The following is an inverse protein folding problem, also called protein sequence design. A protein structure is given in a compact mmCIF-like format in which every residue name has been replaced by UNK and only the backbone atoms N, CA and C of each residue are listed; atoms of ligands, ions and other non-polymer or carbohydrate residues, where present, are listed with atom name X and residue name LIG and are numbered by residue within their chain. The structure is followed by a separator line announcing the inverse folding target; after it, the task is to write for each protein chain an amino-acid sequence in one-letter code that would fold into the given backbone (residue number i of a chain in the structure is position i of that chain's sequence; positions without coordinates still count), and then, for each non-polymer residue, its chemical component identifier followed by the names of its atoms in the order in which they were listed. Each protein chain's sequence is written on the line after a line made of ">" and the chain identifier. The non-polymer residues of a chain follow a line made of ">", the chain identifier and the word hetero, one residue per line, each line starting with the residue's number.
data_IF_553400994802
#
_entry.id   IF_553400994802
#
_cell.length_a   1.000
_cell.length_b   1.000
_cell.length_c   1.000
_cell.angle_alpha   90.00
_cell.angle_beta   90.00
_cell.angle_gamma   90.00
#
_symmetry.space_group_name_H-M   'P 1'
#
loop_
_entity.id
_entity.type
_entity.pdbx_description
1 polymer ?
#
# COMPACT_ATOMS: atom_id res chain seq x y z
N UNK A 1 0.03 2.45 -19.26
CA UNK A 1 -0.45 2.10 -18.06
C UNK A 1 -0.16 0.33 -18.00
N UNK A 2 -0.79 -0.17 -18.37
CA UNK A 2 -0.39 -2.04 -18.81
C UNK A 2 0.31 -2.36 -19.39
N UNK A 3 2.08 -2.24 -19.05
CA UNK A 3 3.17 -2.42 -19.70
C UNK A 3 4.26 -2.87 -19.18
N UNK A 4 3.97 -3.52 -17.41
CA UNK A 4 4.80 -4.17 -16.78
C UNK A 4 4.67 -5.85 -17.37
N UNK A 5 4.07 -6.27 -18.30
CA UNK A 5 3.82 -7.62 -18.52
C UNK A 5 4.97 -7.66 -19.44
N UNK A 6 5.30 -6.29 -20.29
CA UNK A 6 6.50 -6.82 -21.37
C UNK A 6 7.80 -6.50 -20.60
N UNK A 7 7.88 -5.73 -19.34
CA UNK A 7 9.17 -5.85 -18.60
C UNK A 7 9.63 -6.62 -17.97
N UNK A 8 8.71 -7.11 -17.64
CA UNK A 8 8.65 -8.85 -16.76
C UNK A 8 9.00 -10.14 -18.15
N UNK A 9 8.61 -9.76 -19.07
CA UNK A 9 8.96 -10.71 -20.00
C UNK A 9 10.63 -10.49 -20.49
N UNK A 10 10.94 -9.44 -20.77
CA UNK A 10 12.42 -8.57 -21.18
C UNK A 10 13.47 -9.21 -19.97
N UNK A 11 12.81 -8.92 -18.62
CA UNK A 11 13.61 -10.11 -17.01
C UNK A 11 13.54 -11.29 -17.59
N UNK A 12 12.89 -12.08 -18.59
CA UNK A 12 12.85 -13.47 -18.25
C UNK A 12 12.18 -14.39 -17.60
N UNK A 13 10.69 -13.33 -16.98
CA UNK A 13 10.60 -13.92 -16.22
C UNK A 13 9.16 -15.14 -17.19
N UNK A 14 9.38 -16.45 -16.04
CA UNK A 14 8.58 -17.31 -17.16
C UNK A 14 7.27 -17.89 -16.58
N UNK A 15 6.75 -17.29 -15.53
CA UNK A 15 5.56 -17.61 -14.80
C UNK A 15 4.71 -16.87 -16.42
N UNK A 16 2.99 -17.09 -15.62
CA UNK A 16 2.09 -16.78 -16.03
C UNK A 16 2.00 -14.98 -15.84
N UNK A 17 1.71 -14.12 -16.55
CA UNK A 17 1.67 -12.72 -16.26
C UNK A 17 0.27 -12.52 -16.85
N UNK A 18 -0.08 -11.84 -15.53
CA UNK A 18 -1.73 -11.37 -15.81
C UNK A 18 -1.53 -9.78 -15.30
N UNK A 19 -1.39 -9.00 -15.94
CA UNK A 19 -1.38 -7.63 -16.26
C UNK A 19 -3.42 -6.85 -15.83
N UNK A 20 -3.01 -5.84 -15.17
CA UNK A 20 -4.91 -5.73 -14.79
C UNK A 20 -4.42 -3.66 -14.51
N UNK A 21 -5.60 -3.49 -14.70
CA UNK A 21 -6.21 -1.83 -15.17
C UNK A 21 -6.71 -1.70 -13.32
N UNK A 22 -6.85 -0.68 -12.82
CA UNK A 22 -7.52 -0.25 -11.65
C UNK A 22 -8.91 -0.52 -11.79
N UNK A 23 -9.62 -1.69 -10.54
CA UNK A 23 -11.13 -2.17 -10.69
C UNK A 23 -10.94 -3.41 -10.75
N UNK A 24 -9.90 -3.42 -11.78
CA UNK A 24 -9.96 -5.00 -12.18
C UNK A 24 -9.65 -5.94 -11.79
N UNK A 25 -10.05 -7.48 -11.38
CA UNK A 25 -9.68 -8.37 -10.51
C UNK A 25 -8.50 -9.51 -11.29
N UNK A 26 -7.62 -10.24 -10.74
CA UNK A 26 -6.86 -11.27 -11.64
C UNK A 26 -7.52 -12.36 -11.60
N UNK A 27 -7.19 -13.17 -11.86
CA UNK A 27 -7.64 -14.64 -12.33
C UNK A 27 -6.90 -15.73 -11.11
N UNK A 28 -6.85 -16.22 -10.10
CA UNK A 28 -6.53 -16.63 -8.91
C UNK A 28 -7.38 -17.82 -8.84
N UNK A 29 -6.37 -18.63 -7.91
CA UNK A 29 -6.82 -20.00 -7.18
C UNK A 29 -8.14 -20.15 -6.05
N UNK A 30 -9.32 -20.84 -6.51
CA UNK A 30 -10.22 -20.95 -5.87
C UNK A 30 -10.10 -20.76 -4.25
N UNK A 31 -10.71 -19.42 -3.62
CA UNK A 31 -11.23 -19.16 -2.43
C UNK A 31 -9.83 -18.04 -1.90
N UNK A 32 -9.83 -17.51 -3.11
CA UNK A 32 -8.76 -16.25 -3.19
C UNK A 32 -9.34 -15.14 -4.24
N UNK A 33 -9.65 -13.88 -3.85
CA UNK A 33 -9.44 -12.89 -5.22
C UNK A 33 -8.40 -11.50 -4.74
N UNK A 34 -8.32 -11.35 -5.52
CA UNK A 34 -7.15 -10.32 -5.96
C UNK A 34 -7.54 -9.11 -6.69
N UNK A 35 -8.23 -8.27 -6.33
CA UNK A 35 -8.63 -6.95 -7.13
C UNK A 35 -7.15 -5.72 -7.18
N UNK A 36 -7.02 -4.90 -8.40
CA UNK A 36 -6.02 -4.11 -8.44
C UNK A 36 -6.79 -2.83 -8.56
N UNK A 37 -6.43 -1.68 -7.17
CA UNK A 37 -6.97 -0.76 -7.15
C UNK A 37 -6.70 0.41 -7.43
N UNK A 38 -6.88 1.61 -7.32
CA UNK A 38 -5.62 2.66 -7.65
C UNK A 38 -5.27 3.12 -6.24
N UNK A 39 -4.04 3.87 -6.18
CA UNK A 39 -3.73 4.68 -5.35
C UNK A 39 -2.71 6.02 -6.33
N UNK A 40 -2.28 7.27 -5.19
CA UNK A 40 -1.77 7.92 -5.59
C UNK A 40 -0.04 8.37 -5.50
N UNK A 41 0.02 7.84 -6.78
CA UNK A 41 1.45 7.48 -7.18
C UNK A 41 1.98 7.87 -8.56
N UNK A 42 2.70 7.81 -8.84
CA UNK A 42 3.71 7.41 -10.31
C UNK A 42 4.37 6.30 -10.76
N UNK A 43 5.25 6.02 -11.68
CA UNK A 43 6.29 5.11 -12.20
C UNK A 43 7.24 5.52 -13.04
N UNK A 44 8.58 5.36 -12.81
CA UNK A 44 9.46 5.56 -13.73
C UNK A 44 10.54 4.79 -13.21
N UNK A 45 11.65 4.43 -14.83
CA UNK A 45 12.31 3.61 -14.58
C UNK A 45 13.83 4.32 -15.14
N UNK A 46 13.35 4.99 -16.22
CA UNK A 46 14.41 5.71 -17.02
C UNK A 46 13.98 7.21 -17.22
N UNK A 47 14.58 7.80 -18.15
CA UNK A 47 14.65 9.35 -18.68
C UNK A 47 13.23 9.44 -19.82
N UNK A 48 12.21 8.53 -20.28
CA UNK A 48 11.73 8.35 -21.07
C UNK A 48 10.12 7.72 -20.97
N UNK A 49 10.51 6.93 -19.73
CA UNK A 49 9.65 6.22 -19.14
C UNK A 49 8.54 6.82 -18.41
N UNK A 50 8.05 7.86 -17.58
CA UNK A 50 7.73 8.72 -16.72
C UNK A 50 5.84 8.23 -17.27
N UNK A 51 5.32 7.40 -16.21
CA UNK A 51 4.18 6.82 -15.94
C UNK A 51 3.46 6.06 -17.21
N UNK A 52 4.75 5.58 -18.11
CA UNK A 52 4.16 4.33 -18.90
C UNK A 52 3.79 3.10 -18.23
N UNK A 53 3.80 2.80 -16.99
CA UNK A 53 3.67 1.53 -16.35
C UNK A 53 2.63 1.89 -14.98
N UNK A 54 1.82 1.53 -15.08
CA UNK A 54 0.43 1.69 -13.65
C UNK A 54 0.80 1.18 -12.61
N UNK A 55 0.51 2.12 -11.47
CA UNK A 55 0.96 2.16 -9.56
C UNK A 55 -0.55 1.49 -9.54
N UNK A 56 -0.57 1.23 -8.07
CA UNK A 56 -1.98 0.64 -7.76
C UNK A 56 -1.47 -0.14 -6.05
N UNK A 57 -2.70 -0.17 -5.88
CA UNK A 57 -3.01 -1.10 -4.56
C UNK A 57 -3.63 -2.52 -4.76
N UNK A 58 -3.61 -3.06 -3.85
CA UNK A 58 -3.99 -4.60 -4.11
C UNK A 58 -4.89 -4.85 -2.68
N UNK A 59 -6.25 -5.23 -2.92
CA UNK A 59 -7.55 -5.47 -2.16
C UNK A 59 -7.37 -7.32 -2.26
N UNK A 60 -6.85 -7.85 -1.43
CA UNK A 60 -6.62 -9.16 -0.94
C UNK A 60 -7.70 -10.06 -0.08
N UNK A 61 -9.02 -11.26 -0.60
CA UNK A 61 -9.62 -11.20 -0.49
C UNK A 61 -9.66 -12.87 -0.19
N UNK A 62 -9.56 -13.56 1.02
CA UNK A 62 -9.97 -14.97 1.15
C UNK A 62 -11.35 -15.27 1.38
N UNK A 63 -12.12 -15.45 0.61
CA UNK A 63 -13.30 -16.27 0.62
C UNK A 63 -13.69 -17.47 1.60
N UNK A 64 -12.14 -18.68 1.97
CA UNK A 64 -12.29 -19.47 3.08
C UNK A 64 -12.40 -19.06 4.47
N UNK A 65 -11.78 -18.10 4.75
CA UNK A 65 -10.86 -17.49 5.99
C UNK A 65 -12.12 -16.41 6.44
N UNK A 66 -12.53 -15.76 5.39
CA UNK A 66 -13.27 -14.33 5.76
C UNK A 66 -12.39 -13.62 6.20
N UNK A 67 -11.04 -13.23 5.21
CA UNK A 67 -10.75 -11.72 5.55
C UNK A 67 -9.90 -11.55 4.48
N UNK A 68 -10.16 -10.45 4.82
CA UNK A 68 -9.70 -8.97 3.95
C UNK A 68 -8.47 -8.10 4.21
N UNK A 69 -7.68 -8.08 3.31
CA UNK A 69 -6.60 -7.19 3.46
C UNK A 69 -6.05 -6.41 2.49
N UNK A 70 -6.03 -4.98 3.03
CA UNK A 70 -5.74 -3.83 1.97
C UNK A 70 -4.17 -3.79 2.16
N UNK A 71 -3.66 -3.48 0.83
CA UNK A 71 -2.27 -3.53 0.51
C UNK A 71 -2.32 -1.88 -0.21
N UNK A 72 -1.59 -0.90 0.82
CA UNK A 72 -1.62 0.31 0.05
C UNK A 72 -0.55 0.81 -1.07
N UNK A 73 0.34 -0.13 -0.96
CA UNK A 73 1.41 0.28 -1.10
C UNK A 73 1.94 1.92 -1.44
N UNK A 74 2.95 1.91 -2.33
CA UNK A 74 3.27 3.63 -2.11
C UNK A 74 2.07 4.33 -2.44
N UNK A 75 1.37 5.32 -1.92
CA UNK A 75 0.95 6.28 -1.86
C UNK A 75 0.67 7.82 -1.25
N UNK A 76 0.31 8.84 -1.96
CA UNK A 76 0.18 9.79 -1.32
C UNK A 76 -1.06 9.97 -0.76
N UNK A 77 -1.80 10.76 0.03
CA UNK A 77 -3.28 10.98 0.32
C UNK A 77 -3.98 10.93 -0.41
N UNK A 78 -4.64 10.58 -0.65
CA UNK A 78 -6.35 11.55 -0.92
C UNK A 78 -7.74 10.23 -1.05
N UNK A 79 -8.36 10.99 -1.80
CA UNK A 79 -10.32 10.64 -1.83
C UNK A 79 -10.24 8.85 -2.19
N UNK A 80 -9.73 7.76 -3.04
CA UNK A 80 -9.54 6.85 -3.30
C UNK A 80 -9.47 5.94 -2.03
N UNK A 81 -8.85 6.47 -0.78
CA UNK A 81 -9.02 5.49 0.21
C UNK A 81 -10.53 5.57 1.36
N UNK A 82 -10.94 7.09 0.72
CA UNK A 82 -12.79 6.93 1.12
C UNK A 82 -13.39 5.86 0.61
N UNK A 83 -13.42 6.20 -1.13
CA UNK A 83 -13.84 5.62 -2.26
C UNK A 83 -13.50 4.10 -1.71
N UNK A 84 -12.50 3.39 -1.34
CA UNK A 84 -12.33 1.78 -1.24
C UNK A 84 -12.88 1.45 0.12
N UNK A 85 -13.11 2.13 1.32
CA UNK A 85 -13.68 2.03 2.65
C UNK A 85 -15.12 2.05 2.40
N UNK A 86 -15.65 2.59 1.43
CA UNK A 86 -16.90 2.36 1.35
C UNK A 86 -17.59 1.49 0.63
N UNK A 87 -16.77 0.91 -0.08
CA UNK A 87 -17.18 -0.52 -0.88
C UNK A 87 -16.41 -2.12 -0.66
N UNK A 88 -15.62 -2.08 0.76
CA UNK A 88 -14.62 -2.55 1.05
C UNK A 88 -14.86 -2.58 2.85
N UNK A 89 -14.97 -4.50 3.34
CA UNK A 89 -15.12 -4.53 4.85
C UNK A 89 -13.52 -5.26 4.81
N UNK A 90 -12.72 -3.91 5.43
CA UNK A 90 -10.83 -4.48 5.57
C UNK A 90 -11.28 -4.86 7.04
N UNK A 91 -10.15 -5.94 7.06
CA UNK A 91 -9.72 -6.38 8.11
C UNK A 91 -8.13 -6.12 8.62
N UNK A 92 -7.69 -6.17 8.00
CA UNK A 92 -5.88 -5.77 7.84
C UNK A 92 -5.83 -4.64 6.68
N UNK A 93 -5.02 -3.06 6.97
CA UNK A 93 -4.27 -2.50 5.93
C UNK A 93 -3.48 -1.96 6.36
N UNK A 94 -2.38 -2.32 5.28
CA UNK A 94 -1.04 -2.17 5.32
C UNK A 94 -0.50 -0.46 4.11
N UNK A 95 -0.03 -0.42 5.01
CA UNK A 95 -0.17 1.50 4.66
C UNK A 95 1.31 1.75 4.66
N UNK A 96 2.30 2.52 4.19
CA UNK A 96 3.03 3.44 3.65
C UNK A 96 3.15 4.65 5.05
N UNK A 97 4.37 4.84 5.63
CA UNK A 97 4.47 5.53 7.04
C UNK A 97 5.94 6.43 6.81
N UNK A 98 6.55 6.22 5.79
CA UNK A 98 7.78 7.22 5.64
C UNK A 98 8.13 6.96 4.19
N UNK A 99 9.18 7.68 3.37
CA UNK A 99 9.54 8.47 2.47
C UNK A 99 8.67 9.61 2.39
N UNK A 100 8.53 10.52 3.36
CA UNK A 100 7.60 11.74 3.09
C UNK A 100 7.85 12.76 3.41
N UNK A 101 9.01 13.09 3.46
CA UNK A 101 9.72 14.47 3.86
C UNK A 101 10.82 15.02 2.39
N UNK A 102 10.55 16.31 2.05
CA UNK A 102 9.79 17.32 2.32
C UNK A 102 8.69 17.01 1.82
N UNK A 103 7.30 17.45 2.87
CA UNK A 103 6.54 17.79 3.08
C UNK A 103 5.67 17.78 1.44
N UNK A 104 6.27 19.14 1.25
CA UNK A 104 5.63 20.18 -0.46
C UNK A 104 5.68 19.21 -1.04
N UNK A 105 6.90 18.38 -1.19
CA UNK A 105 7.40 17.51 -2.57
C UNK A 105 6.47 16.14 -2.40
N UNK A 106 7.38 15.18 -1.10
CA UNK A 106 6.34 13.80 -1.49
C UNK A 106 5.26 13.44 -0.45
N UNK A 107 4.56 14.35 -0.45
CA UNK A 107 2.85 14.50 0.32
C UNK A 107 1.85 13.80 -1.27
N UNK A 108 2.45 14.57 -2.73
CA UNK A 108 1.95 13.92 -3.81
C UNK A 108 2.03 12.44 -4.29
N UNK A 109 2.98 11.61 -3.64
CA UNK A 109 2.77 10.00 -3.67
C UNK A 109 3.18 9.72 -2.26
N UNK A 110 3.71 10.03 -1.26
CA UNK A 110 3.65 8.99 -0.10
C UNK A 110 2.83 9.79 0.88
N UNK A 111 2.78 9.01 1.70
CA UNK A 111 1.98 9.07 3.16
C UNK A 111 2.66 9.26 4.36
N UNK A 112 2.56 10.51 5.27
CA UNK A 112 3.90 10.17 6.73
C UNK A 112 2.39 9.24 7.49
N UNK A 113 3.12 9.49 8.96
CA UNK A 113 2.20 9.17 9.87
C UNK A 113 1.04 9.47 10.31
N UNK A 114 0.18 10.42 9.69
CA UNK A 114 -0.56 11.29 10.34
C UNK A 114 -1.60 10.90 9.01
N UNK A 115 -1.03 10.94 8.08
CA UNK A 115 -1.66 11.01 6.64
C UNK A 115 -2.27 9.09 6.48
N UNK A 116 -1.11 8.26 7.04
CA UNK A 116 -1.55 6.69 7.25
C UNK A 116 -3.03 6.60 8.21
N UNK A 117 -2.72 7.41 9.49
CA UNK A 117 -3.71 7.41 10.51
C UNK A 117 -5.28 8.00 9.81
N UNK A 118 -4.82 9.42 9.04
CA UNK A 118 -6.23 9.81 8.37
C UNK A 118 -6.77 8.68 7.37
N UNK A 119 -6.31 7.65 6.62
CA UNK A 119 -6.13 7.03 5.62
C UNK A 119 -6.77 5.63 6.13
N UNK A 120 -6.29 5.18 6.84
CA UNK A 120 -7.08 3.76 7.90
C UNK A 120 -8.35 4.46 8.25
N UNK A 121 -9.04 5.64 9.04
CA UNK A 121 -10.12 5.94 9.20
C UNK A 121 -10.94 6.12 7.92
N UNK A 122 -10.28 6.26 7.00
CA UNK A 122 -11.34 6.43 5.55
C UNK A 122 -11.61 5.19 4.85
N UNK A 123 -10.50 4.14 4.86
CA UNK A 123 -10.75 2.69 4.58
C UNK A 123 -11.46 1.73 5.75
N UNK A 124 -11.78 2.86 6.84
CA UNK A 124 -12.75 1.90 7.74
C UNK A 124 -12.21 0.68 8.29
N UNK A 125 -10.86 0.23 8.10
CA UNK A 125 -10.24 -0.92 8.53
C UNK A 125 -10.36 -1.19 9.76
N UNK A 126 -9.75 -2.24 10.12
CA UNK A 126 -9.79 -2.99 11.57
C UNK A 126 -8.96 -2.83 12.52
N UNK A 127 -7.68 -2.68 11.73
CA UNK A 127 -6.30 -3.45 11.98
C UNK A 127 -4.99 -2.45 11.24
N UNK A 128 -4.21 -1.25 11.73
CA UNK A 128 -3.20 -1.08 10.67
C UNK A 128 -2.23 -1.47 10.73
N UNK A 129 -1.03 -2.17 10.09
CA UNK A 129 0.22 -2.54 9.30
C UNK A 129 0.89 -1.68 9.23
N UNK A 130 1.52 -1.01 9.83
CA UNK A 130 2.36 0.47 9.06
C UNK A 130 3.94 -0.13 8.22
N UNK A 131 3.93 0.07 7.56
CA UNK A 131 5.36 0.13 6.50
C UNK A 131 5.83 0.85 5.68
N UNK A 132 6.72 0.58 5.04
CA UNK A 132 7.82 1.62 3.95
C UNK A 132 8.39 2.51 4.92
N UNK A 133 9.01 2.03 5.88
CA UNK A 133 9.80 3.20 7.13
C UNK A 133 11.16 2.03 7.42
N UNK A 134 12.11 2.51 8.25
CA UNK A 134 13.05 1.45 9.02
C UNK A 134 13.88 0.67 8.17
N UNK A 135 14.00 1.00 6.63
CA UNK A 135 15.19 -0.12 5.65
C UNK A 135 15.51 0.59 4.88
N UNK A 136 15.39 1.84 4.21
CA UNK A 136 15.87 2.31 3.12
C UNK A 136 15.70 4.36 3.54
N UNK A 137 16.95 4.39 3.30
CA UNK A 137 17.18 6.54 3.38
C UNK A 137 16.36 6.79 2.09
N UNK A 138 15.32 7.22 1.73
CA UNK A 138 14.76 7.55 0.30
C UNK A 138 14.48 9.15 0.25
N UNK A 139 14.73 9.96 1.24
CA UNK A 139 13.75 10.90 1.80
C UNK A 139 14.63 11.79 3.20
N UNK A 140 14.15 13.02 3.20
CA UNK A 140 14.93 13.67 4.69
C UNK A 140 14.72 13.64 5.84
N UNK A 141 13.65 12.67 6.12
CA UNK A 141 13.10 12.17 7.32
C UNK A 141 14.77 11.16 7.69
N UNK A 142 14.69 11.17 9.37
CA UNK A 142 15.60 9.99 9.68
C UNK A 142 14.83 8.77 9.64
N UNK A 143 14.89 7.46 9.25
CA UNK A 143 14.50 6.22 9.12
C UNK A 143 13.61 5.71 10.18
N UNK A 144 13.97 5.94 10.85
CA UNK A 144 13.31 5.42 12.21
C UNK A 144 12.33 6.48 12.81
N UNK A 145 12.38 7.59 12.30
CA UNK A 145 11.42 8.68 12.87
C UNK A 145 10.12 8.64 12.57
N UNK A 146 9.87 8.03 11.29
CA UNK A 146 7.72 7.64 11.08
C UNK A 146 7.56 6.85 12.17
N UNK A 147 8.14 5.55 12.80
CA UNK A 147 7.59 4.84 13.83
C UNK A 147 7.27 5.66 14.87
N UNK A 148 8.42 6.16 15.30
CA UNK A 148 8.15 7.18 16.75
C UNK A 148 7.06 7.96 16.74
N UNK A 149 6.89 8.47 15.17
CA UNK A 149 6.04 9.45 15.47
C UNK A 149 4.75 8.69 15.69
N UNK A 150 4.42 8.13 14.99
CA UNK A 150 3.49 7.15 14.72
C UNK A 150 2.78 6.46 16.00
N UNK A 151 3.95 6.06 17.25
CA UNK A 151 3.82 5.76 18.12
C UNK A 151 3.53 6.69 19.37
N UNK A 152 3.80 7.78 19.46
CA UNK A 152 3.78 9.18 20.23
C UNK A 152 2.07 9.68 19.61
N UNK A 153 1.65 9.58 18.71
CA UNK A 153 0.23 10.16 17.92
C UNK A 153 -0.48 8.52 18.64
N UNK A 154 -0.33 7.60 18.78
CA UNK A 154 -1.31 7.01 18.60
C UNK A 154 -1.27 6.33 20.36
N UNK A 155 -0.92 7.02 21.41
CA UNK A 155 -0.12 6.39 22.66
C UNK A 155 -1.11 5.96 23.65
N UNK A 156 -2.28 6.35 23.14
CA UNK A 156 -3.41 6.42 23.76
C UNK A 156 -4.31 5.23 23.36
N UNK A 157 -3.82 4.64 22.09
CA UNK A 157 -3.82 3.10 21.80
C UNK A 157 -5.43 3.42 21.18
N UNK A 158 -5.75 4.49 20.90
CA UNK A 158 -7.20 4.16 20.10
C UNK A 158 -7.47 3.83 19.10
N UNK A 159 -6.53 3.80 18.61
CA UNK A 159 -5.93 2.92 16.93
C UNK A 159 -5.52 1.81 17.16
N UNK A 160 -5.84 0.36 16.89
CA UNK A 160 -5.30 -1.06 16.47
C UNK A 160 -4.11 -0.96 15.62
N UNK A 161 -3.11 -1.12 16.33
CA UNK A 161 -1.57 -1.03 15.12
C UNK A 161 -1.08 -2.03 15.42
N UNK A 162 -0.69 -3.17 14.47
CA UNK A 162 -0.42 -4.67 14.51
C UNK A 162 1.23 -4.04 13.84
N UNK A 163 2.34 -3.99 14.94
CA UNK A 163 3.53 -3.74 14.84
C UNK A 163 4.65 -5.22 14.38
N UNK A 164 4.94 -5.06 13.06
CA UNK A 164 5.89 -6.14 13.03
C UNK A 164 7.05 -5.77 12.71
N UNK A 165 8.01 -6.95 13.40
CA UNK A 165 9.89 -6.94 12.80
C UNK A 165 10.00 -7.44 11.59
N UNK A 166 11.04 -6.90 11.16
CA UNK A 166 11.70 -7.58 9.68
C UNK A 166 11.49 -9.16 10.38
N UNK A 167 10.85 -9.70 8.80
CA UNK A 167 10.95 -11.62 8.72
C UNK A 167 9.80 -12.27 9.73
N UNK A 168 9.77 -11.25 10.97
CA UNK A 168 8.31 -11.46 12.13
C UNK A 168 7.16 -12.40 11.01
N UNK A 169 6.62 -13.56 11.09
CA UNK A 169 5.38 -14.16 10.62
C UNK A 169 4.22 -13.88 12.09
N UNK A 170 2.81 -13.99 11.36
CA UNK A 170 2.10 -13.85 12.03
C UNK A 170 0.66 -14.67 11.51
N UNK A 171 -0.44 -14.86 11.76
CA UNK A 171 -1.76 -14.98 11.38
C UNK A 171 -2.85 -14.72 11.71
N UNK A 172 -3.46 -14.25 10.60
CA UNK A 172 -4.57 -13.41 10.52
C UNK A 172 -6.16 -14.02 10.80
#
# INVERSE_FOLDING_TARGET
>A
GLETGKLLKRWKVKNEIQEAGWFQRFNTIEGIEIDYLPTKHWSRRWLTDTNINLWGSFMIRSTKLNKTIYFGSDSGYGLHFEWIGNHYMIDLAILGIGAYEPQWFMNTAHTGPVDALKAFADLKAKTLMPMHYGTLDLSDEPVYYPEKILREINADEKVSILWMKIGQRMKL
#
